data_IF_225779628729
#
_entry.id   IF_225779628729
#
_cell.length_a   1.000
_cell.length_b   1.000
_cell.length_c   1.000
_cell.angle_alpha   90.00
_cell.angle_beta   90.00
_cell.angle_gamma   90.00
#
_symmetry.space_group_name_H-M   'P 1'
#
loop_
_entity.id
_entity.type
_entity.pdbx_description
1 polymer ?
#
# COMPACT_ATOMS: atom_id res chain seq x y z
N UNK A 1 -9.61 20.51 21.92
CA UNK A 1 -9.51 19.92 20.49
C UNK A 1 -9.01 18.30 20.96
N UNK A 2 -8.03 18.13 22.03
CA UNK A 2 -8.04 16.28 21.75
C UNK A 2 -9.05 15.23 22.16
N UNK A 3 -9.76 16.23 22.72
CA UNK A 3 -10.72 15.49 23.69
C UNK A 3 -11.82 14.72 22.21
N UNK A 4 -12.21 15.84 21.49
CA UNK A 4 -12.92 15.65 19.90
C UNK A 4 -12.10 14.77 19.23
N UNK A 5 -10.70 14.95 19.11
CA UNK A 5 -10.06 13.78 17.63
C UNK A 5 -10.11 12.69 18.97
N UNK A 6 -10.13 12.35 19.64
CA UNK A 6 -10.20 10.57 20.52
C UNK A 6 -12.15 10.18 20.11
N UNK A 7 -12.53 11.23 20.36
CA UNK A 7 -14.45 10.82 19.81
C UNK A 7 -14.21 10.58 18.38
N UNK A 8 -13.82 11.05 17.18
CA UNK A 8 -13.65 10.91 16.33
C UNK A 8 -13.09 9.53 15.54
N UNK A 9 -11.57 9.27 16.30
CA UNK A 9 -10.98 8.37 16.27
C UNK A 9 -12.00 6.97 16.22
N UNK A 10 -12.77 7.35 17.36
CA UNK A 10 -13.73 6.20 18.34
C UNK A 10 -14.91 6.26 17.04
N UNK A 11 -15.68 6.95 16.67
CA UNK A 11 -16.38 6.56 15.58
C UNK A 11 -16.42 6.27 14.52
N UNK A 12 -14.81 6.49 13.77
CA UNK A 12 -14.11 5.80 12.63
C UNK A 12 -14.28 4.32 13.26
N UNK A 13 -13.56 3.51 14.18
CA UNK A 13 -13.41 2.96 14.39
C UNK A 13 -14.93 2.08 14.64
N UNK A 14 -15.85 1.94 15.08
CA UNK A 14 -17.40 1.60 15.06
C UNK A 14 -17.94 1.62 14.04
N UNK A 15 -17.60 2.27 12.80
CA UNK A 15 -17.94 2.16 11.58
C UNK A 15 -17.28 0.69 10.72
N UNK A 16 -16.12 0.24 11.16
CA UNK A 16 -15.45 -1.09 10.38
C UNK A 16 -16.40 -2.35 10.49
N UNK A 17 -17.28 -2.15 11.36
CA UNK A 17 -18.26 -3.22 11.48
C UNK A 17 -18.78 -3.70 9.98
N UNK A 18 -18.20 -3.33 8.56
CA UNK A 18 -18.49 -3.36 7.28
C UNK A 18 -17.66 -4.54 6.99
N UNK A 19 -16.13 -4.13 7.46
CA UNK A 19 -15.01 -5.12 6.42
C UNK A 19 -14.64 -6.25 6.77
N UNK A 20 -15.76 -6.71 7.72
CA UNK A 20 -16.17 -8.61 8.05
C UNK A 20 -15.54 -9.66 6.83
N UNK A 21 -15.76 -8.97 5.32
CA UNK A 21 -15.68 -9.90 3.95
C UNK A 21 -14.80 -9.34 3.38
N UNK A 22 -13.88 -8.04 3.62
CA UNK A 22 -12.43 -7.53 2.51
C UNK A 22 -11.77 -8.44 2.70
N UNK A 23 -11.15 -8.91 1.63
CA UNK A 23 -9.86 -9.36 1.27
C UNK A 23 -8.58 -8.49 2.19
N UNK A 24 -8.25 -8.48 3.13
CA UNK A 24 -7.53 -8.11 3.79
C UNK A 24 -6.07 -8.53 4.38
N UNK A 25 -4.95 -7.53 4.16
CA UNK A 25 -3.46 -7.33 4.66
C UNK A 25 -3.17 -6.45 5.42
N UNK A 26 -2.35 -7.16 6.53
CA UNK A 26 -1.64 -5.32 7.28
C UNK A 26 -0.21 -6.27 7.20
N UNK A 27 0.70 -4.87 7.11
CA UNK A 27 2.35 -5.03 7.52
C UNK A 27 3.45 -4.02 7.55
N UNK A 28 4.41 -4.26 7.16
CA UNK A 28 5.34 -3.48 6.81
C UNK A 28 6.48 -3.00 6.21
N UNK A 29 6.83 -2.34 5.49
CA UNK A 29 7.49 -1.94 4.23
C UNK A 29 8.69 -0.79 4.31
N UNK A 30 9.39 -1.05 3.14
CA UNK A 30 9.58 -0.04 3.43
C UNK A 30 9.34 0.48 2.10
N UNK A 31 8.78 1.73 1.77
CA UNK A 31 7.97 2.23 1.26
C UNK A 31 7.74 3.87 1.26
N UNK A 32 8.05 4.90 0.98
CA UNK A 32 7.68 5.77 1.45
C UNK A 32 8.62 6.41 3.21
N UNK A 33 9.98 5.04 3.12
CA UNK A 33 11.12 5.47 4.18
C UNK A 33 10.38 3.96 4.86
N UNK A 34 10.33 4.24 6.34
CA UNK A 34 9.81 2.96 7.16
C UNK A 34 8.31 3.34 7.07
N UNK A 35 7.11 2.24 7.00
CA UNK A 35 5.87 2.41 6.58
C UNK A 35 5.06 1.27 6.89
N UNK A 36 3.70 1.32 7.61
CA UNK A 36 2.89 0.58 7.58
C UNK A 36 2.11 0.67 6.41
N UNK A 37 1.98 -0.62 5.82
CA UNK A 37 0.96 -0.98 4.90
C UNK A 37 -0.20 -1.77 4.88
N UNK A 38 -0.94 -1.42 4.16
CA UNK A 38 -2.26 -2.04 3.83
C UNK A 38 -2.82 -2.75 2.71
N UNK A 39 -3.16 -3.73 2.57
CA UNK A 39 -3.65 -3.97 1.24
C UNK A 39 -5.18 -4.84 1.96
N UNK A 40 -6.24 -3.94 1.15
CA UNK A 40 -7.75 -3.75 1.23
C UNK A 40 -8.14 -4.07 -0.18
N UNK A 41 -8.95 -5.41 -0.84
CA UNK A 41 -8.95 -5.96 -1.63
C UNK A 41 -8.22 -5.50 -2.79
N UNK A 42 -8.42 -4.25 -3.20
CA UNK A 42 -8.17 -3.44 -4.32
C UNK A 42 -7.06 -2.66 -4.20
N UNK A 43 -7.41 -2.09 -2.72
CA UNK A 43 -6.32 -1.21 -2.49
C UNK A 43 -5.15 -1.11 -1.90
N UNK A 44 -3.87 -0.74 -2.22
CA UNK A 44 -2.85 -0.91 -1.22
C UNK A 44 -2.39 0.70 -1.03
N UNK A 45 -2.23 0.35 0.46
CA UNK A 45 -2.70 1.79 1.41
C UNK A 45 -1.03 1.75 1.96
N UNK A 46 -0.44 3.07 2.19
CA UNK A 46 0.74 2.39 2.44
C UNK A 46 1.17 4.43 3.47
N UNK A 47 1.55 4.27 4.97
CA UNK A 47 1.89 5.44 5.90
C UNK A 47 2.98 4.99 6.47
N UNK A 48 4.31 5.89 5.57
CA UNK A 48 5.31 6.01 6.02
C UNK A 48 5.88 7.26 6.47
N UNK A 49 6.79 7.03 6.98
CA UNK A 49 7.45 8.61 7.99
C UNK A 49 7.69 9.82 7.30
N UNK A 50 7.87 9.46 6.03
CA UNK A 50 7.87 10.51 4.86
C UNK A 50 6.42 10.73 4.27
N UNK A 51 5.24 10.30 4.30
CA UNK A 51 4.19 10.50 3.54
C UNK A 51 3.13 9.01 3.35
N UNK A 52 2.24 9.15 2.55
CA UNK A 52 1.44 8.26 2.28
C UNK A 52 1.19 8.57 0.96
N UNK A 53 0.75 6.63 0.50
CA UNK A 53 0.75 7.02 -0.98
C UNK A 53 -0.62 5.77 -1.13
N UNK A 54 -1.65 5.89 -1.66
CA UNK A 54 -2.44 4.77 -2.10
C UNK A 54 -2.25 4.46 -4.16
N UNK A 55 -2.43 3.05 -3.99
CA UNK A 55 -3.05 2.55 -5.25
C UNK A 55 -3.74 1.33 -5.71
N UNK A 56 -4.23 1.70 -6.60
CA UNK A 56 -5.62 0.73 -6.96
C UNK A 56 -4.98 -0.46 -8.05
N UNK A 57 -4.98 -1.66 -7.53
CA UNK A 57 -4.78 -3.21 -8.09
C UNK A 57 -5.41 -2.99 -9.21
N UNK A 58 -5.13 -2.32 -10.74
CA UNK A 58 -5.61 -2.96 -11.44
C UNK A 58 -6.02 -4.09 -12.59
N UNK A 59 -4.98 -4.93 -12.23
CA UNK A 59 -4.58 -6.31 -12.36
C UNK A 59 -3.63 -7.37 -11.75
N UNK A 60 -3.93 -8.53 -11.85
CA UNK A 60 -3.26 -9.08 -10.58
C UNK A 60 -3.44 -10.70 -11.41
N UNK A 61 -2.32 -11.45 -10.75
CA UNK A 61 -2.44 -12.82 -11.31
C UNK A 61 -1.37 -14.00 -10.66
N UNK A 62 -1.49 -15.03 -10.69
CA UNK A 62 0.13 -15.57 -10.29
C UNK A 62 0.62 -16.19 -11.74
N UNK A 63 1.77 -16.56 -11.03
CA UNK A 63 2.76 -17.21 -12.10
C UNK A 63 2.49 -18.37 -12.69
N UNK A 64 2.32 -19.63 -11.96
CA UNK A 64 1.78 -20.56 -11.60
C UNK A 64 1.18 -21.16 -10.83
N UNK A 65 0.32 -22.69 -11.09
CA UNK A 65 -0.57 -23.20 -9.96
C UNK A 65 0.31 -24.30 -8.77
N UNK A 66 1.24 -23.96 -9.23
CA UNK A 66 2.63 -24.58 -8.02
C UNK A 66 3.68 -23.69 -7.03
N UNK A 67 4.15 -22.64 -7.83
CA UNK A 67 4.79 -21.92 -6.78
C UNK A 67 3.56 -20.61 -6.24
N UNK A 68 4.00 -20.59 -4.92
CA UNK A 68 2.95 -19.73 -3.95
C UNK A 68 3.58 -17.93 -4.32
N UNK A 69 3.45 -17.72 -6.16
CA UNK A 69 4.44 -16.54 -6.56
C UNK A 69 2.77 -15.77 -7.45
N UNK A 70 2.30 -14.25 -6.80
CA UNK A 70 1.58 -13.79 -7.35
C UNK A 70 2.43 -12.45 -8.10
N UNK A 71 1.73 -11.84 -8.81
CA UNK A 71 1.91 -10.72 -9.90
C UNK A 71 1.25 -9.67 -9.68
N UNK A 72 0.98 -8.51 -9.94
CA UNK A 72 0.28 -7.60 -9.85
C UNK A 72 0.90 -6.19 -10.81
N UNK A 73 -0.11 -5.64 -11.26
CA UNK A 73 -0.10 -4.01 -11.97
C UNK A 73 -0.90 -2.91 -11.23
N UNK A 74 -0.53 -1.86 -11.20
CA UNK A 74 -1.40 -0.55 -10.50
C UNK A 74 -0.76 0.36 -10.62
N UNK A 75 -1.64 1.32 -9.98
CA UNK A 75 -1.88 2.74 -10.59
C UNK A 75 -2.33 3.52 -9.22
N UNK A 76 -1.52 4.88 -8.87
CA UNK A 76 -1.93 5.13 -7.88
C UNK A 76 -1.42 6.40 -7.42
N UNK A 77 -1.67 7.30 -5.93
CA UNK A 77 -1.08 8.80 -5.90
C UNK A 77 -0.27 8.44 -4.79
N UNK A 78 0.48 9.74 -4.50
CA UNK A 78 1.21 9.45 -2.99
C UNK A 78 1.44 11.37 -2.68
N UNK A 79 1.71 11.48 -1.58
CA UNK A 79 1.84 12.95 -1.24
C UNK A 79 3.11 12.75 0.16
N UNK A 80 3.93 13.39 0.34
CA UNK A 80 4.93 13.29 1.52
C UNK A 80 4.07 14.63 2.51
N UNK A 81 4.25 14.72 3.69
CA UNK A 81 4.24 15.56 5.00
C UNK A 81 4.33 16.58 4.53
N UNK A 82 5.48 16.99 4.34
CA UNK A 82 5.82 18.69 4.40
C UNK A 82 5.72 18.79 2.90
N UNK A 83 6.13 18.71 1.98
CA UNK A 83 5.86 19.15 0.68
C UNK A 83 6.06 17.56 -0.32
N UNK A 84 5.80 17.75 -1.73
CA UNK A 84 5.84 16.88 -2.75
C UNK A 84 4.13 16.25 -2.55
N UNK A 85 3.83 16.19 -4.05
CA UNK A 85 2.46 14.80 -4.36
C UNK A 85 3.31 14.45 -5.92
N UNK A 86 2.38 13.32 -6.05
CA UNK A 86 2.46 12.69 -7.80
C UNK A 86 1.36 11.41 -7.91
N UNK A 87 1.56 11.06 -8.95
CA UNK A 87 1.38 9.61 -9.48
C UNK A 87 2.33 8.64 -9.05
N UNK A 88 1.95 7.30 -9.02
CA UNK A 88 2.71 6.12 -9.04
C UNK A 88 2.18 5.19 -9.72
N UNK A 89 3.12 3.99 -10.54
CA UNK A 89 2.69 2.80 -11.47
C UNK A 89 3.47 1.93 -10.82
N UNK A 90 2.58 1.15 -9.96
CA UNK A 90 3.57 -0.18 -9.28
C UNK A 90 3.41 -1.24 -9.75
N UNK A 91 4.55 -1.94 -10.33
CA UNK A 91 4.41 -3.15 -10.79
C UNK A 91 5.06 -4.49 -9.56
N UNK A 92 4.32 -5.47 -9.30
CA UNK A 92 4.97 -6.00 -8.51
C UNK A 92 4.95 -7.36 -8.50
N UNK A 93 5.55 -8.23 -7.32
CA UNK A 93 5.47 -9.66 -7.05
C UNK A 93 5.35 -9.97 -5.39
N UNK A 94 4.46 -10.85 -5.63
CA UNK A 94 4.46 -11.81 -4.09
C UNK A 94 4.82 -13.19 -3.76
N UNK A 95 5.38 -13.47 -2.48
CA UNK A 95 5.61 -14.69 -2.25
C UNK A 95 5.34 -14.92 -1.12
N UNK A 96 4.19 -15.85 -1.09
CA UNK A 96 3.64 -16.30 -0.06
C UNK A 96 4.08 -17.18 0.86
N UNK A 97 5.14 -17.23 1.50
CA UNK A 97 6.25 -18.13 2.19
C UNK A 97 5.75 -18.84 3.77
N UNK A 98 4.36 -18.55 4.03
CA UNK A 98 3.92 -19.43 5.16
C UNK A 98 2.35 -18.70 5.69
N UNK A 99 1.67 -19.45 6.42
CA UNK A 99 0.38 -19.70 6.28
C UNK A 99 0.34 -18.09 6.50
N UNK A 100 -0.64 -17.02 6.08
CA UNK A 100 -1.23 -15.99 6.13
C UNK A 100 -0.40 -14.89 5.81
N UNK A 101 0.92 -15.45 5.42
CA UNK A 101 2.18 -14.29 5.46
C UNK A 101 3.20 -14.18 3.78
N UNK A 102 2.91 -13.06 3.42
CA UNK A 102 3.51 -13.09 1.86
C UNK A 102 4.82 -11.86 2.15
N UNK A 103 5.93 -11.97 1.83
CA UNK A 103 6.81 -11.02 1.47
C UNK A 103 6.35 -10.50 0.07
N UNK A 104 6.71 -8.82 -0.29
CA UNK A 104 6.48 -8.68 -1.60
C UNK A 104 7.02 -7.43 -1.87
N UNK A 105 7.95 -7.39 -3.39
CA UNK A 105 8.41 -6.31 -3.48
C UNK A 105 8.45 -5.57 -4.80
N UNK A 106 7.85 -4.53 -5.17
CA UNK A 106 7.85 -4.00 -6.18
C UNK A 106 8.54 -2.72 -6.81
N UNK A 107 8.36 -2.48 -8.24
CA UNK A 107 8.99 -1.10 -9.12
C UNK A 107 7.99 -0.06 -9.38
N UNK A 108 8.25 0.98 -9.10
CA UNK A 108 7.06 1.95 -9.98
C UNK A 108 7.72 3.48 -10.57
N UNK A 109 7.72 3.22 -11.86
CA UNK A 109 7.68 4.63 -12.20
C UNK A 109 6.87 6.03 -11.66
N UNK A 110 7.76 7.22 -11.71
CA UNK A 110 6.69 7.98 -10.41
C UNK A 110 7.01 9.53 -10.62
N UNK A 111 6.09 9.95 -10.78
CA UNK A 111 5.90 11.40 -11.98
C UNK A 111 5.36 12.38 -10.31
N UNK A 112 6.12 13.53 -10.38
CA UNK A 112 6.24 14.35 -9.19
C UNK A 112 5.95 15.66 -9.94
N UNK A 113 5.21 16.67 -9.40
CA UNK A 113 4.21 17.30 -9.96
C UNK A 113 4.71 18.98 -8.83
N UNK A 114 5.31 18.42 -7.80
CA UNK A 114 5.26 19.96 -6.52
C UNK A 114 6.64 20.98 -6.80
N UNK A 115 7.61 20.95 -7.84
CA UNK A 115 8.28 21.74 -8.01
C UNK A 115 8.35 21.44 -9.68
N UNK A 116 7.63 21.62 -10.34
CA UNK A 116 7.28 21.18 -12.10
C UNK A 116 7.21 19.35 -12.16
N UNK A 117 7.76 19.35 -13.53
CA UNK A 117 7.09 17.88 -13.38
C UNK A 117 8.70 16.91 -13.28
N UNK A 118 8.38 16.34 -12.15
CA UNK A 118 10.03 15.26 -12.33
C UNK A 118 9.66 13.49 -12.52
N UNK A 119 10.30 13.03 -13.33
CA UNK A 119 10.46 11.67 -13.24
C UNK A 119 11.46 10.85 -12.89
N UNK A 120 10.59 9.75 -12.48
CA UNK A 120 11.41 8.70 -11.76
C UNK A 120 11.20 7.53 -11.58
N UNK A 121 12.44 6.46 -10.98
CA UNK A 121 11.55 5.27 -10.72
C UNK A 121 12.11 4.99 -9.31
N UNK A 122 11.04 4.21 -8.55
CA UNK A 122 11.17 4.28 -7.04
C UNK A 122 10.89 2.48 -6.83
N UNK A 123 11.42 2.20 -5.83
CA UNK A 123 11.49 0.68 -5.43
C UNK A 123 10.76 0.35 -3.96
N UNK A 124 9.82 -0.53 -3.50
CA UNK A 124 9.35 -0.95 -2.63
C UNK A 124 9.93 -2.62 -2.32
N UNK A 125 9.82 -2.79 -0.50
CA UNK A 125 9.82 -4.09 -0.21
C UNK A 125 9.25 -4.26 1.09
N UNK A 126 8.34 -5.49 1.09
CA UNK A 126 7.48 -5.62 3.05
C UNK A 126 6.75 -6.92 2.75
N UNK A 127 6.55 -7.17 3.89
CA UNK A 127 5.74 -7.97 4.62
C UNK A 127 5.06 -8.14 5.19
N UNK A 128 3.75 -8.86 4.34
CA UNK A 128 2.45 -8.37 4.89
C UNK A 128 1.60 -9.69 5.92
N UNK A 129 0.40 -9.83 6.69
CA UNK A 129 0.07 -11.15 6.73
C UNK A 129 -1.27 -10.86 6.45
N UNK A 130 -2.28 -11.80 5.80
CA UNK A 130 -3.38 -12.20 5.41
C UNK A 130 -4.51 -12.87 6.75
N UNK A 131 -5.45 -12.12 6.72
CA UNK A 131 -6.54 -12.87 7.47
C UNK A 131 -7.75 -13.55 7.07
#
# INVERSE_FOLDING_TARGET
MRKLLLVSIFMLLSSLSSFAQADMKLGVALDMDLSLVAQIDRYNIVLGDRGFAVDYLIKTGQFDNKTPLSWYFAGGGWTEWDDGFGVRAPVGISWYFAKGWDLYGQVQPVANFDDGFKFSVDGAVGVRFSF
#
